data_IF_478843987035
#
_entry.id   IF_478843987035
#
_cell.length_a   1.000
_cell.length_b   1.000
_cell.length_c   1.000
_cell.angle_alpha   90.00
_cell.angle_beta   90.00
_cell.angle_gamma   90.00
#
_symmetry.space_group_name_H-M   'P 1'
#
loop_
_entity.id
_entity.type
_entity.pdbx_description
1 polymer ?
#
# COMPACT_ATOMS: atom_id res chain seq x y z
N UNK A 1 39.79 40.62 -59.50
CA UNK A 1 40.75 39.97 -60.17
C UNK A 1 40.97 38.56 -58.78
N UNK A 2 41.31 37.17 -59.30
CA UNK A 2 40.78 36.10 -58.21
C UNK A 2 39.70 35.58 -57.59
N UNK A 3 39.28 34.65 -58.64
CA UNK A 3 39.28 33.30 -58.54
C UNK A 3 38.54 32.80 -57.64
N UNK A 4 37.04 31.88 -57.70
CA UNK A 4 36.48 30.73 -58.21
C UNK A 4 37.22 29.87 -56.45
N UNK A 5 36.36 29.02 -56.09
CA UNK A 5 35.35 27.88 -56.59
C UNK A 5 33.94 27.11 -55.74
N UNK A 6 33.29 26.66 -56.42
CA UNK A 6 31.90 26.13 -55.91
C UNK A 6 32.26 24.46 -55.62
N UNK A 7 31.19 24.39 -54.63
CA UNK A 7 30.95 23.05 -54.53
C UNK A 7 29.45 22.70 -54.27
N UNK A 8 28.85 22.54 -55.04
CA UNK A 8 28.04 21.25 -55.48
C UNK A 8 26.96 20.09 -54.56
N UNK A 9 25.80 20.05 -54.61
CA UNK A 9 24.62 19.00 -54.63
C UNK A 9 23.87 19.10 -53.56
N UNK A 10 22.64 19.58 -53.78
CA UNK A 10 21.61 18.75 -54.80
C UNK A 10 21.15 17.29 -54.01
N UNK A 11 20.05 17.55 -53.58
CA UNK A 11 19.00 16.77 -54.01
C UNK A 11 18.16 15.43 -52.92
N UNK A 12 17.23 16.56 -52.28
CA UNK A 12 15.82 15.67 -51.60
C UNK A 12 14.99 14.89 -52.66
N UNK A 13 14.91 13.67 -52.39
CA UNK A 13 13.77 12.87 -53.01
C UNK A 13 14.21 11.70 -54.62
N UNK A 14 13.88 10.34 -53.47
CA UNK A 14 14.12 9.44 -54.73
C UNK A 14 13.31 7.94 -53.95
N UNK A 15 12.21 7.63 -53.93
CA UNK A 15 11.43 6.19 -53.15
C UNK A 15 11.90 5.47 -53.91
N UNK A 16 12.62 3.85 -53.35
CA UNK A 16 12.69 2.86 -53.88
C UNK A 16 12.73 1.68 -52.73
N UNK A 17 11.25 1.07 -52.40
CA UNK A 17 10.85 -0.08 -51.86
C UNK A 17 11.56 -1.67 -52.85
N UNK A 18 11.61 -2.52 -52.25
CA UNK A 18 11.80 -3.68 -51.47
C UNK A 18 12.97 -4.27 -51.61
N UNK A 19 13.22 -5.87 -50.93
CA UNK A 19 13.19 -7.04 -50.61
C UNK A 19 13.66 -7.44 -48.72
N UNK A 20 13.17 -8.31 -49.20
CA UNK A 20 13.00 -9.64 -48.16
C UNK A 20 14.53 -10.10 -47.62
N UNK A 21 15.22 -10.47 -46.68
CA UNK A 21 16.17 -11.48 -46.03
C UNK A 21 17.36 -12.17 -46.33
N UNK A 22 18.29 -12.82 -46.11
CA UNK A 22 18.64 -13.14 -44.51
C UNK A 22 19.95 -13.37 -44.38
N UNK A 23 19.64 -13.11 -43.07
CA UNK A 23 20.44 -14.18 -41.75
C UNK A 23 22.08 -13.80 -41.64
N UNK A 24 22.66 -12.99 -41.16
CA UNK A 24 24.02 -13.84 -39.86
C UNK A 24 23.77 -13.06 -38.61
N UNK A 25 23.88 -14.35 -37.72
CA UNK A 25 24.35 -15.47 -37.13
C UNK A 25 25.84 -14.42 -36.34
N UNK A 26 25.28 -13.42 -35.65
CA UNK A 26 26.19 -13.09 -34.57
C UNK A 26 25.64 -12.99 -33.12
N UNK A 27 25.65 -14.28 -32.57
CA UNK A 27 25.47 -14.74 -31.38
C UNK A 27 26.15 -14.14 -30.38
N UNK A 28 26.10 -12.65 -29.91
CA UNK A 28 25.83 -12.09 -28.35
C UNK A 28 25.11 -12.13 -27.76
N UNK A 29 24.55 -13.21 -27.27
CA UNK A 29 23.72 -13.62 -26.21
C UNK A 29 23.87 -12.80 -24.52
N UNK A 30 24.20 -11.75 -24.90
CA UNK A 30 23.97 -10.28 -23.55
C UNK A 30 22.75 -10.96 -22.77
N UNK A 31 22.75 -12.24 -21.64
CA UNK A 31 21.88 -12.58 -21.31
C UNK A 31 20.80 -11.46 -20.59
N UNK A 32 19.83 -11.19 -21.31
CA UNK A 32 18.90 -10.69 -20.65
C UNK A 32 18.28 -11.70 -19.14
N UNK A 33 18.94 -11.96 -18.21
CA UNK A 33 18.56 -12.04 -17.02
C UNK A 33 18.23 -11.04 -16.80
N UNK A 34 17.43 -10.35 -17.18
CA UNK A 34 16.62 -9.63 -15.99
C UNK A 34 16.38 -10.05 -14.45
N UNK A 35 17.11 -9.32 -13.11
CA UNK A 35 17.19 -9.81 -12.00
C UNK A 35 15.97 -10.32 -11.53
N UNK A 36 16.13 -11.34 -11.47
CA UNK A 36 14.90 -11.95 -10.91
C UNK A 36 15.06 -11.64 -9.25
N UNK A 37 14.26 -10.35 -9.57
CA UNK A 37 13.60 -9.67 -7.96
C UNK A 37 13.06 -10.61 -7.65
N UNK A 38 13.52 -11.63 -6.52
CA UNK A 38 12.24 -11.87 -5.57
C UNK A 38 11.54 -11.21 -4.84
N UNK A 39 10.73 -10.01 -5.27
CA UNK A 39 9.90 -9.26 -4.65
C UNK A 39 9.11 -10.41 -4.46
N UNK A 40 9.90 -11.10 -3.06
CA UNK A 40 8.76 -11.46 -2.49
C UNK A 40 7.26 -10.76 -1.90
N UNK A 41 6.43 -11.04 -2.55
CA UNK A 41 5.24 -10.48 -3.15
C UNK A 41 4.40 -10.11 -1.62
N UNK A 42 5.12 -9.27 -0.60
CA UNK A 42 4.95 -9.27 1.08
C UNK A 42 3.47 -8.48 1.12
N UNK A 43 2.68 -9.59 1.77
CA UNK A 43 1.71 -8.94 2.29
C UNK A 43 1.56 -8.27 2.79
N UNK A 44 0.90 -7.17 2.80
CA UNK A 44 0.76 -5.79 3.56
C UNK A 44 -0.63 -5.54 4.31
N UNK A 45 -0.18 -5.33 5.48
CA UNK A 45 -1.75 -5.29 6.62
C UNK A 45 -1.66 -3.57 6.88
N UNK A 46 -3.04 -3.34 6.93
CA UNK A 46 -3.16 -2.03 7.83
C UNK A 46 -4.14 -2.01 8.25
N UNK A 47 -4.07 -1.41 9.20
CA UNK A 47 -4.97 -0.99 10.48
C UNK A 47 -5.74 0.05 10.77
N UNK A 48 -6.89 0.39 10.50
CA UNK A 48 -7.76 1.58 11.41
C UNK A 48 -8.78 1.38 12.23
N UNK A 49 -8.88 2.36 12.84
CA UNK A 49 -9.43 2.53 14.34
C UNK A 49 -10.37 3.38 14.37
N UNK A 50 -11.65 3.96 14.56
CA UNK A 50 -12.29 4.59 14.90
C UNK A 50 -13.08 4.47 16.11
N UNK A 51 -13.03 5.25 17.19
CA UNK A 51 -13.35 5.27 18.39
C UNK A 51 -14.28 6.93 18.44
N UNK A 52 -15.29 6.41 18.79
CA UNK A 52 -16.61 7.77 18.77
C UNK A 52 -17.34 7.10 20.03
N UNK A 53 -17.54 8.11 20.86
CA UNK A 53 -18.88 8.45 21.65
C UNK A 53 -19.91 9.47 21.20
N UNK A 54 -20.74 10.16 21.99
CA UNK A 54 -21.54 11.46 21.67
C UNK A 54 -20.88 12.56 21.80
N UNK A 55 -19.66 12.57 21.94
CA UNK A 55 -18.97 14.03 22.20
C UNK A 55 -17.70 13.61 22.15
N UNK A 56 -16.92 13.04 21.38
CA UNK A 56 -15.75 12.43 21.13
C UNK A 56 -15.23 11.52 20.03
N UNK A 57 -14.75 11.87 19.29
CA UNK A 57 -14.10 11.14 17.89
C UNK A 57 -12.68 11.16 17.84
N UNK A 58 -12.20 9.87 17.89
CA UNK A 58 -10.77 9.54 17.34
C UNK A 58 -10.08 8.64 16.56
N UNK A 59 -9.88 8.85 15.99
CA UNK A 59 -8.97 7.95 14.91
C UNK A 59 -7.80 7.64 14.54
N UNK A 60 -7.25 6.40 14.84
CA UNK A 60 -5.58 6.03 14.65
C UNK A 60 -5.77 5.02 13.30
N UNK A 61 -5.25 5.20 12.39
CA UNK A 61 -4.68 4.47 10.94
C UNK A 61 -2.67 4.50 11.09
N UNK A 62 -2.75 2.89 10.60
CA UNK A 62 -0.80 2.41 10.88
C UNK A 62 -1.16 2.95 9.23
N UNK A 63 0.10 2.96 8.74
CA UNK A 63 0.91 3.01 7.44
C UNK A 63 0.83 0.86 7.28
N UNK A 64 1.11 0.81 5.93
CA UNK A 64 1.24 -0.67 5.52
C UNK A 64 2.40 -1.24 6.49
N UNK A 65 2.25 -2.55 7.23
CA UNK A 65 3.27 -3.20 7.58
C UNK A 65 3.28 -4.54 7.60
N UNK A 66 4.02 -5.40 7.41
CA UNK A 66 3.80 -6.59 7.66
C UNK A 66 3.20 -7.31 8.48
N UNK A 67 2.70 -8.23 8.57
CA UNK A 67 1.93 -9.37 9.50
C UNK A 67 2.72 -9.35 11.17
N UNK A 68 4.06 -9.50 11.39
CA UNK A 68 4.47 -9.53 12.67
C UNK A 68 4.49 -8.34 13.65
N UNK A 69 4.47 -7.17 12.57
CA UNK A 69 4.48 -5.99 13.21
C UNK A 69 2.99 -5.42 13.47
N UNK A 70 2.29 -6.28 12.58
CA UNK A 70 0.82 -6.07 12.65
C UNK A 70 0.35 -6.51 14.19
N UNK A 71 0.57 -7.78 14.23
CA UNK A 71 -0.02 -8.76 15.45
C UNK A 71 0.71 -8.05 16.57
N UNK A 72 1.56 -7.34 16.65
CA UNK A 72 2.24 -6.57 18.00
C UNK A 72 2.33 -5.76 18.19
N UNK A 73 1.77 -4.64 17.26
CA UNK A 73 1.13 -3.35 17.41
C UNK A 73 0.27 -3.35 18.39
N UNK A 74 0.60 -2.25 19.04
CA UNK A 74 0.26 -1.26 20.06
C UNK A 74 -0.97 -0.37 19.98
N UNK A 75 -2.06 -0.28 20.53
CA UNK A 75 -3.13 0.39 20.12
C UNK A 75 -2.75 1.39 21.06
N UNK A 76 -2.81 2.79 20.47
CA UNK A 76 -2.57 3.98 21.33
C UNK A 76 -3.60 4.37 22.17
N UNK A 77 -4.49 3.05 22.56
CA UNK A 77 -6.16 3.34 23.60
C UNK A 77 -5.04 2.47 24.80
N UNK A 78 -4.03 2.71 24.91
CA UNK A 78 -3.27 2.04 26.01
C UNK A 78 -2.27 2.91 26.51
N UNK A 79 -2.44 4.09 26.02
CA UNK A 79 -2.25 5.77 26.42
C UNK A 79 -2.87 5.91 27.52
N UNK A 80 -3.10 5.92 28.83
CA UNK A 80 -3.51 6.45 30.26
C UNK A 80 -4.37 7.95 29.47
N UNK A 81 -3.31 8.78 28.35
CA UNK A 81 -4.27 10.18 28.07
C UNK A 81 -5.50 10.12 27.37
N UNK A 82 -5.80 9.00 26.21
CA UNK A 82 -6.78 8.64 25.43
C UNK A 82 -7.88 8.03 26.38
N UNK A 83 -7.98 7.14 27.24
CA UNK A 83 -8.57 6.64 28.29
C UNK A 83 -9.54 7.41 29.14
N UNK A 84 -8.42 8.56 29.63
CA UNK A 84 -8.90 10.25 30.41
C UNK A 84 -9.46 10.61 29.50
N UNK A 85 -9.36 11.34 28.38
CA UNK A 85 -10.52 12.02 27.65
C UNK A 85 -11.97 11.35 27.40
N UNK A 86 -12.20 10.32 27.69
CA UNK A 86 -13.15 9.28 27.49
C UNK A 86 -14.14 9.42 28.44
N UNK A 87 -12.79 9.48 29.62
CA UNK A 87 -13.62 9.36 30.99
C UNK A 87 -14.28 10.70 31.69
N UNK A 88 -12.98 11.45 31.26
CA UNK A 88 -13.38 13.13 31.42
C UNK A 88 -14.99 13.48 30.95
N UNK A 89 -14.92 13.07 29.81
CA UNK A 89 -16.59 13.35 29.17
C UNK A 89 -17.78 12.59 29.24
N UNK A 90 -17.51 11.83 30.58
CA UNK A 90 -18.58 11.50 31.27
C UNK A 90 -19.50 9.91 30.56
N UNK A 91 -18.36 9.66 29.56
CA UNK A 91 -18.96 8.12 28.63
C UNK A 91 -18.00 7.23 28.46
N UNK A 92 -18.44 6.72 29.75
CA UNK A 92 -18.01 5.48 29.72
C UNK A 92 -18.39 4.26 28.51
N UNK A 93 -18.99 4.42 27.63
CA UNK A 93 -19.70 3.71 26.59
C UNK A 93 -18.57 4.31 25.19
N UNK A 94 -18.19 3.52 24.48
CA UNK A 94 -17.66 3.79 23.20
C UNK A 94 -18.14 3.04 22.05
N UNK A 95 -18.25 3.55 21.27
CA UNK A 95 -18.44 2.88 19.71
C UNK A 95 -17.00 2.84 19.01
N UNK A 96 -17.11 1.42 18.58
CA UNK A 96 -15.46 1.27 17.76
C UNK A 96 -15.53 0.38 17.11
N UNK A 97 -15.02 1.19 15.76
CA UNK A 97 -15.10 0.13 14.36
C UNK A 97 -13.70 0.15 13.80
N UNK A 98 -12.99 -0.81 13.64
CA UNK A 98 -11.86 -1.72 13.01
C UNK A 98 -12.27 -2.15 11.97
N UNK A 99 -11.37 -1.84 10.85
CA UNK A 99 -10.83 -2.24 9.70
C UNK A 99 -9.74 -2.67 9.42
N UNK A 100 -9.17 -3.63 9.02
CA UNK A 100 -8.11 -4.41 8.56
C UNK A 100 -8.40 -4.40 6.68
N UNK A 101 -7.23 -3.98 6.19
CA UNK A 101 -6.69 -4.17 4.83
C UNK A 101 -5.43 -5.33 4.85
N UNK A 102 -5.77 -6.14 3.86
CA UNK A 102 -4.37 -7.48 3.80
C UNK A 102 -4.66 -7.32 2.06
N UNK A 103 -3.49 -7.08 1.67
CA UNK A 103 -3.16 -7.45 0.25
C UNK A 103 -1.58 -7.23 0.09
N UNK A 104 -1.66 -7.23 -1.36
CA UNK A 104 -0.04 -7.31 -2.26
C UNK A 104 -0.24 -6.31 -3.61
N UNK A 105 1.02 -5.46 -3.40
CA UNK A 105 0.81 -4.86 -4.21
C UNK A 105 -0.35 -3.61 -4.78
N UNK A 106 -1.13 -3.49 -5.32
CA UNK A 106 -2.42 -2.57 -5.67
C UNK A 106 -3.71 -3.94 -5.61
N UNK A 107 -3.96 -5.10 -5.14
CA UNK A 107 -4.79 -5.76 -4.66
C UNK A 107 -4.80 -5.95 -2.99
N UNK A 108 -6.08 -5.41 -2.86
CA UNK A 108 -6.50 -5.74 -1.54
C UNK A 108 -8.22 -6.00 -0.62
N UNK A 109 -7.84 -6.97 -0.14
CA UNK A 109 -8.80 -7.43 0.88
C UNK A 109 -9.30 -6.48 1.94
N UNK A 110 -10.47 -6.18 1.87
CA UNK A 110 -10.70 -5.59 3.36
C UNK A 110 -11.82 -6.15 3.84
N UNK A 111 -11.51 -5.89 5.49
CA UNK A 111 -12.92 -6.88 6.68
C UNK A 111 -13.30 -5.71 7.86
N UNK A 112 -14.18 -5.01 8.00
CA UNK A 112 -14.65 -4.17 9.16
C UNK A 112 -15.72 -4.68 9.68
N UNK A 113 -15.50 -4.50 11.18
CA UNK A 113 -16.21 -4.32 12.33
C UNK A 113 -16.58 -3.40 12.93
N UNK A 114 -17.74 -3.51 13.73
CA UNK A 114 -18.12 -2.56 14.30
C UNK A 114 -18.78 -2.96 15.25
N UNK A 115 -18.67 -2.42 17.05
CA UNK A 115 -19.18 -3.18 18.40
C UNK A 115 -19.82 -1.73 19.30
N UNK A 116 -20.65 -1.86 19.72
CA UNK A 116 -21.22 -0.39 19.59
C UNK A 116 -21.28 -0.82 21.44
N UNK A 117 -21.58 0.45 22.82
CA UNK A 117 -21.41 -0.24 24.11
C UNK A 117 -20.47 -0.39 24.72
N UNK A 118 -19.02 -0.19 24.26
CA UNK A 118 -18.21 -1.14 24.69
C UNK A 118 -17.66 -0.36 26.08
N UNK A 119 -17.41 -0.79 26.83
CA UNK A 119 -16.88 0.02 28.23
C UNK A 119 -15.57 0.12 28.22
N UNK A 120 -14.86 1.48 28.95
CA UNK A 120 -13.63 1.83 28.50
C UNK A 120 -12.53 1.01 28.59
N UNK A 121 -12.85 0.72 29.93
CA UNK A 121 -11.77 -0.12 30.47
C UNK A 121 -11.46 -1.51 29.46
N UNK A 122 -12.49 -1.59 28.28
CA UNK A 122 -12.45 -3.00 27.72
C UNK A 122 -12.25 -2.65 26.38
N UNK A 123 -12.11 -1.31 26.07
CA UNK A 123 -11.75 -1.07 24.69
C UNK A 123 -10.31 -1.56 23.75
N UNK A 124 -9.25 -1.43 24.69
CA UNK A 124 -8.14 -1.71 23.64
C UNK A 124 -8.14 -3.44 23.52
N UNK A 125 -8.81 -4.24 24.87
CA UNK A 125 -9.06 -5.52 24.57
C UNK A 125 -10.04 -6.04 23.81
N UNK A 126 -11.43 -5.25 23.41
CA UNK A 126 -11.82 -5.54 22.29
C UNK A 126 -11.29 -4.79 20.86
N UNK A 127 -10.61 -3.80 20.43
CA UNK A 127 -9.69 -3.64 19.42
C UNK A 127 -9.16 -4.88 19.10
N UNK A 128 -8.10 -5.35 20.35
CA UNK A 128 -7.40 -6.47 19.73
C UNK A 128 -7.72 -7.78 19.27
N UNK A 129 -8.82 -8.14 20.04
CA UNK A 129 -10.22 -9.51 19.46
C UNK A 129 -10.34 -9.17 18.12
N UNK A 130 -10.55 -7.95 17.74
CA UNK A 130 -11.55 -7.34 16.58
C UNK A 130 -10.33 -7.34 15.33
N UNK A 131 -9.63 -7.12 15.84
CA UNK A 131 -8.07 -7.08 14.80
C UNK A 131 -7.70 -8.56 14.23
N UNK A 132 -7.71 -9.37 15.26
CA UNK A 132 -7.32 -10.85 15.24
C UNK A 132 -8.07 -11.74 14.42
N UNK A 133 -9.33 -11.26 14.28
CA UNK A 133 -10.86 -12.10 13.94
C UNK A 133 -10.81 -11.44 12.33
N UNK A 134 -10.53 -10.00 12.22
CA UNK A 134 -10.85 -9.54 10.95
C UNK A 134 -9.60 -9.98 10.71
N UNK A 135 -8.63 -10.45 10.88
CA UNK A 135 -7.45 -10.66 9.93
C UNK A 135 -7.34 -12.31 9.80
N UNK A 136 -7.90 -13.00 10.90
CA UNK A 136 -8.44 -14.27 10.59
C UNK A 136 -9.22 -14.47 9.56
N UNK A 137 -10.19 -13.56 9.06
CA UNK A 137 -11.40 -13.71 8.21
C UNK A 137 -10.68 -13.02 6.89
N UNK A 138 -9.58 -12.40 6.88
CA UNK A 138 -9.46 -12.36 5.37
C UNK A 138 -8.28 -13.41 4.82
N UNK A 139 -7.61 -14.23 5.83
CA UNK A 139 -6.35 -15.56 5.21
C UNK A 139 -7.40 -16.46 5.09
#
# INVERSE_FOLDING_TARGET
>A
MKTMITILFLGLLGNAFPADWPVAADAETHSCQAPEQNRESTEKIRLHVLLRNEVVQQTFQTGYVTEKVFENLELPFASGELKERFMEAGLCKVSITVTVRVGIDSSYAEASMTVSDVDCDQVAATIRRMKNQLLSALK
#
